data_IF_356950367336
#
_entry.id   IF_356950367336
#
_cell.length_a   1.000
_cell.length_b   1.000
_cell.length_c   1.000
_cell.angle_alpha   90.00
_cell.angle_beta   90.00
_cell.angle_gamma   90.00
#
_symmetry.space_group_name_H-M   'P 1'
#
loop_
_entity.id
_entity.type
_entity.pdbx_description
1 polymer ?
#
# COMPACT_ATOMS: atom_id res chain seq x y z
N UNK A 1 17.25 -8.28 -18.14
CA UNK A 1 17.14 -6.25 -17.51
C UNK A 1 16.70 -6.55 -16.22
N UNK A 2 17.59 -6.34 -15.00
CA UNK A 2 17.27 -6.43 -13.49
C UNK A 2 17.46 -4.96 -13.43
N UNK A 3 16.12 -4.24 -13.13
CA UNK A 3 16.24 -2.95 -12.43
C UNK A 3 16.79 -2.47 -11.08
N UNK A 4 17.64 -2.76 -11.09
CA UNK A 4 19.31 -2.19 -9.93
C UNK A 4 18.77 -0.84 -9.91
N UNK A 5 17.91 -0.34 -8.84
CA UNK A 5 18.03 0.90 -9.12
C UNK A 5 18.34 1.09 -7.49
N UNK A 6 19.28 1.38 -7.28
CA UNK A 6 19.93 1.62 -5.84
C UNK A 6 20.63 3.05 -6.02
N UNK A 7 19.58 3.27 -4.54
CA UNK A 7 20.19 4.67 -3.66
C UNK A 7 20.77 3.85 -2.61
N UNK A 8 22.01 4.28 -2.35
CA UNK A 8 22.83 3.72 -0.93
C UNK A 8 22.65 4.71 0.59
N UNK A 9 21.11 4.20 1.11
CA UNK A 9 21.31 4.60 2.54
C UNK A 9 19.78 3.95 3.34
N UNK A 10 18.68 3.33 2.40
CA UNK A 10 17.76 3.00 3.06
C UNK A 10 17.92 1.59 2.65
N UNK A 11 17.78 0.56 3.67
CA UNK A 11 17.14 -0.89 3.35
C UNK A 11 16.03 -1.68 2.93
N UNK A 12 16.27 -2.39 1.98
CA UNK A 12 15.71 -3.43 1.32
C UNK A 12 14.40 -3.71 2.10
N UNK A 13 13.56 -2.39 2.20
CA UNK A 13 12.45 -2.39 3.40
C UNK A 13 10.89 -2.06 2.08
N UNK A 14 10.36 -3.36 1.65
CA UNK A 14 9.22 -3.33 1.00
C UNK A 14 8.55 -1.65 1.23
N UNK A 15 8.15 -1.00 -0.13
CA UNK A 15 7.50 0.06 0.50
C UNK A 15 6.17 0.16 1.33
N UNK A 16 5.34 -0.75 1.42
CA UNK A 16 4.40 -1.04 2.07
C UNK A 16 4.34 -1.15 3.90
N UNK A 17 5.94 -1.32 4.05
CA UNK A 17 6.42 -0.73 5.35
C UNK A 17 6.90 0.33 5.63
N UNK A 18 7.00 1.40 5.23
CA UNK A 18 7.08 2.70 4.86
C UNK A 18 6.23 3.41 4.95
N UNK A 19 4.69 2.96 4.38
CA UNK A 19 3.43 3.18 4.55
C UNK A 19 2.69 3.27 5.86
N UNK A 20 2.78 2.13 6.67
CA UNK A 20 2.40 1.54 7.95
C UNK A 20 2.43 2.47 8.81
N UNK A 21 3.81 3.29 9.45
CA UNK A 21 3.81 4.00 10.42
C UNK A 21 3.75 5.33 9.76
N UNK A 22 3.24 5.81 8.82
CA UNK A 22 3.09 7.10 8.24
C UNK A 22 1.35 7.02 8.70
N UNK A 23 0.56 6.18 8.48
CA UNK A 23 -0.47 5.82 9.02
C UNK A 23 -0.76 5.50 10.24
N UNK A 24 0.29 5.38 11.37
CA UNK A 24 -0.32 5.26 12.79
C UNK A 24 0.08 6.71 13.00
N UNK A 25 0.76 7.37 12.29
CA UNK A 25 0.91 8.84 12.57
C UNK A 25 0.27 9.77 12.37
N UNK A 26 -1.27 9.76 11.68
CA UNK A 26 -2.13 9.88 10.81
C UNK A 26 -1.56 11.00 9.69
N UNK A 27 -0.70 10.63 8.63
CA UNK A 27 -0.42 11.27 7.97
C UNK A 27 -0.78 10.81 6.73
N UNK A 28 -1.73 10.66 6.65
CA UNK A 28 -2.52 9.53 5.20
C UNK A 28 -2.65 10.40 3.99
N UNK A 29 -1.73 11.25 3.47
CA UNK A 29 -1.54 11.90 2.39
C UNK A 29 -0.27 11.56 2.04
N UNK A 30 0.75 11.27 2.80
CA UNK A 30 2.22 10.64 2.37
C UNK A 30 1.77 9.61 2.28
N UNK A 31 1.17 8.63 3.19
CA UNK A 31 0.87 7.47 2.88
C UNK A 31 0.14 6.98 1.64
N UNK A 32 -0.52 7.60 1.26
CA UNK A 32 -1.42 7.88 -0.09
C UNK A 32 -0.62 7.60 -1.13
N UNK A 33 0.42 8.72 -1.58
CA UNK A 33 1.62 8.52 -2.40
C UNK A 33 2.48 7.59 -1.69
N UNK A 34 2.85 6.77 -1.05
CA UNK A 34 3.71 5.85 -1.30
C UNK A 34 3.20 4.82 -1.21
N UNK A 35 1.81 4.82 -1.28
CA UNK A 35 1.06 3.33 -2.02
C UNK A 35 0.55 3.32 -3.00
N UNK A 36 0.51 4.71 -3.72
CA UNK A 36 -0.05 5.32 -4.74
C UNK A 36 1.31 4.81 -5.70
N UNK A 37 2.41 5.10 -5.43
CA UNK A 37 3.72 4.67 -6.47
C UNK A 37 4.25 3.81 -6.17
N UNK A 38 4.14 2.34 -5.11
CA UNK A 38 4.01 1.04 -4.79
C UNK A 38 3.15 0.40 -6.00
N UNK A 39 1.71 0.86 -6.17
CA UNK A 39 0.68 0.23 -7.01
C UNK A 39 0.72 0.79 -8.44
N UNK A 40 1.85 2.04 -8.65
CA UNK A 40 2.31 2.25 -10.38
C UNK A 40 0.89 3.08 -10.47
N UNK A 41 -0.20 3.77 -9.44
CA UNK A 41 -0.76 4.72 -10.18
C UNK A 41 -0.29 6.26 -10.05
N UNK A 42 0.55 5.93 -9.99
CA UNK A 42 1.57 7.28 -10.21
C UNK A 42 2.70 6.71 -10.78
N UNK A 43 3.23 7.68 -11.95
CA UNK A 43 4.39 7.42 -12.89
C UNK A 43 5.68 7.72 -11.76
N UNK A 44 5.81 7.30 -10.39
CA UNK A 44 7.10 7.93 -10.18
C UNK A 44 7.79 7.02 -9.27
N UNK A 45 7.64 5.70 -10.07
CA UNK A 45 8.21 4.48 -10.10
C UNK A 45 8.45 3.66 -11.49
N UNK A 46 9.22 3.16 -11.88
CA UNK A 46 10.00 2.39 -12.61
C UNK A 46 8.86 1.32 -12.66
N UNK A 47 8.32 0.94 -13.87
CA UNK A 47 7.36 -0.02 -14.28
C UNK A 47 8.11 -1.41 -13.22
N UNK A 48 8.93 -1.85 -13.36
CA UNK A 48 9.26 -3.02 -12.93
C UNK A 48 9.71 -2.68 -11.45
N UNK A 49 9.32 -2.14 -10.83
CA UNK A 49 9.17 -1.64 -9.05
C UNK A 49 7.74 -1.56 -8.55
N UNK A 50 6.42 -1.45 -9.97
CA UNK A 50 5.40 -1.25 -9.59
C UNK A 50 4.28 -2.47 -9.56
N UNK A 51 4.22 -3.10 -8.03
CA UNK A 51 3.32 -3.88 -7.72
C UNK A 51 1.77 -4.00 -7.85
N UNK A 52 1.47 -4.21 -8.94
CA UNK A 52 -0.38 -3.84 -9.50
C UNK A 52 -0.81 -5.09 -8.85
N UNK A 53 -1.83 -5.26 -7.82
CA UNK A 53 -2.42 -5.51 -7.41
C UNK A 53 -1.39 -6.36 -5.82
N UNK A 54 -0.57 -5.98 -5.24
CA UNK A 54 -0.36 -6.03 -4.02
C UNK A 54 -1.22 -5.80 -2.66
N UNK A 55 -1.24 -6.44 -2.04
CA UNK A 55 -2.85 -6.82 -0.97
C UNK A 55 -2.45 -5.83 -0.28
N UNK A 56 -1.01 -5.59 0.52
CA UNK A 56 -0.51 -4.64 1.72
C UNK A 56 -0.56 -3.58 1.03
N UNK A 57 -0.04 -2.47 0.18
CA UNK A 57 -0.61 -1.18 -0.31
C UNK A 57 -1.82 -1.38 -0.91
N UNK A 58 -2.67 -2.28 -1.11
CA UNK A 58 -4.18 -1.96 -1.29
C UNK A 58 -4.86 -1.93 -0.26
N UNK A 59 -4.43 -2.34 0.98
CA UNK A 59 -5.53 -2.20 2.07
C UNK A 59 -4.45 -0.73 2.73
N UNK A 60 -3.68 -0.39 2.73
CA UNK A 60 -3.42 0.78 2.73
C UNK A 60 -3.89 2.34 2.27
N UNK A 61 -3.88 2.06 1.06
CA UNK A 61 -4.48 3.11 0.25
C UNK A 61 -5.93 3.40 0.38
N UNK A 62 -6.40 1.97 1.12
CA UNK A 62 -8.00 2.20 1.05
C UNK A 62 -8.19 2.53 2.43
N UNK A 63 -7.21 2.84 3.67
CA UNK A 63 -7.45 3.22 4.87
C UNK A 63 -7.39 4.98 4.88
N UNK A 64 -6.39 5.11 3.68
CA UNK A 64 -6.28 6.48 3.51
C UNK A 64 -7.47 7.45 3.19
N UNK A 65 -8.05 6.47 2.09
CA UNK A 65 -9.59 6.58 1.13
C UNK A 65 -10.77 6.96 1.84
N UNK A 66 -10.76 6.14 2.73
CA UNK A 66 -11.50 6.00 3.81
C UNK A 66 -11.77 7.11 4.94
N UNK A 67 -10.61 7.70 5.40
CA UNK A 67 -10.21 8.74 5.89
C UNK A 67 -10.23 10.08 5.53
N UNK A 68 -10.31 9.94 4.24
CA UNK A 68 -10.06 11.12 2.92
C UNK A 68 -11.78 11.40 2.85
N UNK A 69 -12.68 10.19 2.82
CA UNK A 69 -13.81 10.35 2.25
C UNK A 69 -14.28 10.18 0.65
N UNK A 70 -13.33 10.19 0.20
CA UNK A 70 -13.59 9.17 -1.03
C UNK A 70 -13.52 8.06 -1.46
N UNK A 71 -15.53 7.88 -1.43
CA UNK A 71 -16.12 6.49 -1.36
C UNK A 71 -15.93 5.83 -2.77
N UNK A 72 -15.77 6.96 -3.81
CA UNK A 72 -15.90 6.44 -5.51
C UNK A 72 -14.49 5.32 -5.67
N UNK A 73 -13.26 6.22 -5.18
CA UNK A 73 -12.21 5.56 -5.60
C UNK A 73 -11.75 4.02 -4.48
N UNK A 74 -12.46 5.06 -2.72
CA UNK A 74 -12.40 3.67 -1.93
C UNK A 74 -13.07 2.18 -2.52
N UNK A 75 -14.38 2.52 -3.48
CA UNK A 75 -14.88 1.36 -3.65
C UNK A 75 -14.53 0.26 -4.64
N UNK A 76 -13.64 1.33 -5.75
CA UNK A 76 -12.84 0.64 -6.85
C UNK A 76 -11.70 -0.66 -6.31
N UNK A 77 -10.96 0.41 -5.54
CA UNK A 77 -9.71 -0.33 -4.71
C UNK A 77 -10.31 -1.62 -3.88
N UNK A 78 -11.08 -1.05 -2.84
CA UNK A 78 -11.87 -2.63 -2.52
C UNK A 78 -12.04 -3.28 -2.98
N UNK A 79 -12.60 -3.02 -4.52
CA UNK A 79 -12.97 -4.37 -5.37
C UNK A 79 -11.24 -5.00 -5.79
N UNK A 80 -10.43 -4.67 -6.12
CA UNK A 80 -9.37 -5.16 -6.78
C UNK A 80 -8.68 -5.63 -5.22
N UNK A 81 -8.92 -5.37 -4.05
CA UNK A 81 -8.54 -5.94 -3.25
C UNK A 81 -9.03 -7.23 -2.26
N UNK A 82 -10.51 -7.48 -2.51
CA UNK A 82 -10.70 -8.28 -2.60
C UNK A 82 -10.43 -9.93 -3.39
N UNK A 83 -9.82 -9.26 -4.80
CA UNK A 83 -9.18 -9.95 -5.72
C UNK A 83 -8.31 -10.30 -5.40
N UNK A 84 -7.22 -9.38 -4.75
CA UNK A 84 -5.95 -10.15 -4.47
C UNK A 84 -6.18 -10.97 -3.23
N UNK A 85 -7.22 -10.68 -2.20
CA UNK A 85 -7.28 -11.25 -0.94
C UNK A 85 -7.90 -12.85 -1.49
N UNK A 86 -8.25 -13.29 -2.39
CA UNK A 86 -8.93 -14.09 -2.95
C UNK A 86 -8.03 -15.30 -3.74
N UNK A 87 -6.62 -14.59 -3.84
CA UNK A 87 -5.77 -15.09 -4.26
C UNK A 87 -4.77 -15.19 -3.49
N UNK A 88 -4.96 -14.79 -2.46
CA UNK A 88 -3.66 -14.83 -1.13
C UNK A 88 -4.43 -16.47 0.20
N UNK A 89 -3.90 -17.32 0.29
CA UNK A 89 -3.67 -18.35 1.30
C UNK A 89 -3.80 -17.74 2.75
N UNK A 90 -3.38 -16.07 2.70
CA UNK A 90 -3.33 -15.68 4.10
C UNK A 90 -4.29 -14.77 4.55
N UNK A 91 -5.23 -14.59 5.51
CA UNK A 91 -6.12 -13.65 5.42
C UNK A 91 -5.17 -12.37 6.42
N UNK A 92 -4.96 -11.08 5.38
CA UNK A 92 -4.22 -10.07 5.62
C UNK A 92 -5.30 -9.20 6.06
N UNK A 93 -5.41 -8.30 7.40
CA UNK A 93 -5.88 -7.70 7.97
C UNK A 93 -5.33 -6.20 8.32
N UNK A 94 -4.13 -6.12 7.72
CA UNK A 94 -3.13 -4.58 7.34
C UNK A 94 -2.25 -4.53 7.10
N UNK A 95 -2.29 -3.07 6.37
CA UNK A 95 -1.10 -2.90 5.45
C UNK A 95 0.14 -3.40 5.94
N UNK A 96 0.87 -3.33 6.90
CA UNK A 96 1.78 -4.18 6.88
C UNK A 96 2.00 -5.74 7.86
N UNK A 97 2.76 -6.38 7.76
CA UNK A 97 2.59 -7.56 8.48
C UNK A 97 3.09 -7.15 10.02
N UNK A 98 3.84 -6.30 10.13
CA UNK A 98 4.68 -5.32 11.23
C UNK A 98 4.04 -4.54 12.31
N UNK A 99 2.69 -4.68 11.31
CA UNK A 99 1.57 -3.44 12.33
C UNK A 99 0.90 -4.19 13.27
N UNK A 100 1.55 -4.11 14.57
CA UNK A 100 0.59 -5.04 15.99
C UNK A 100 -1.09 -4.19 16.24
N UNK A 101 -1.44 -3.17 15.67
CA UNK A 101 -2.42 -2.38 15.85
C UNK A 101 -3.21 -2.58 14.89
N UNK A 102 -4.40 -3.51 15.14
CA UNK A 102 -5.45 -3.97 13.81
C UNK A 102 -6.53 -2.58 14.70
N UNK A 103 -6.92 -1.78 13.66
CA UNK A 103 -7.86 -0.86 14.33
C UNK A 103 -9.14 -1.98 13.93
N UNK A 104 -9.71 -2.79 14.60
CA UNK A 104 -11.04 -3.09 14.49
C UNK A 104 -11.82 -2.22 13.94
N UNK A 105 -13.14 -2.51 13.14
CA UNK A 105 -14.20 -1.73 12.72
C UNK A 105 -15.08 -1.50 14.42
#
# INVERSE_FOLDING_TARGET
>A
MICIIQSPSHAYTPRHALGAPLLEKGHYKEAEDVYSADLGLNDTVLPCAQHKNNVWPLHGIVECLKERNEETECKKLQGLLREALSKTDLQITSSCCCRKTVKHP
#
